data_IF_748747038627
#
_entry.id   IF_748747038627
#
_cell.length_a   1.000
_cell.length_b   1.000
_cell.length_c   1.000
_cell.angle_alpha   90.00
_cell.angle_beta   90.00
_cell.angle_gamma   90.00
#
_symmetry.space_group_name_H-M   'P 1'
#
loop_
_entity.id
_entity.type
_entity.pdbx_description
1 polymer ?
#
# COMPACT_ATOMS: atom_id res chain seq x y z
N UNK A 1 -1.79 -28.14 -5.32
CA UNK A 1 -2.38 -28.61 -3.98
C UNK A 1 -1.41 -27.89 -2.87
N UNK A 2 -0.09 -27.59 -2.70
CA UNK A 2 0.79 -26.28 -1.68
C UNK A 2 0.21 -25.20 -1.77
N UNK A 3 -0.32 -24.72 -2.78
CA UNK A 3 -0.30 -23.19 -3.23
C UNK A 3 -2.09 -22.79 -2.38
N UNK A 4 -2.88 -23.96 -2.69
CA UNK A 4 -4.33 -23.25 -1.75
C UNK A 4 -4.05 -23.49 -0.47
N UNK A 5 -3.19 -24.11 0.11
CA UNK A 5 -2.78 -24.39 1.58
C UNK A 5 -2.43 -22.90 2.30
N UNK A 6 -1.48 -22.55 1.64
CA UNK A 6 -0.78 -21.74 1.61
C UNK A 6 -1.48 -20.47 2.02
N UNK A 7 -2.48 -19.69 0.98
CA UNK A 7 -3.19 -18.89 0.92
C UNK A 7 -4.56 -19.15 1.80
N UNK A 8 -4.86 -20.40 2.23
CA UNK A 8 -5.98 -20.37 3.10
C UNK A 8 -4.89 -19.89 4.66
N UNK A 9 -4.02 -20.77 4.66
CA UNK A 9 -3.11 -20.45 6.08
C UNK A 9 -2.96 -18.41 6.40
N UNK A 10 -2.44 -18.45 5.28
CA UNK A 10 -1.75 -17.13 5.23
C UNK A 10 -3.29 -16.05 5.70
N UNK A 11 -4.77 -16.33 5.26
CA UNK A 11 -6.07 -15.63 5.54
C UNK A 11 -6.42 -16.10 7.13
N UNK A 12 -5.70 -17.46 7.72
CA UNK A 12 -6.38 -17.70 8.98
C UNK A 12 -5.36 -17.00 9.64
N UNK A 13 -4.44 -16.86 9.52
CA UNK A 13 -3.16 -15.70 10.28
C UNK A 13 -3.43 -14.40 10.63
N UNK A 14 -4.08 -14.00 9.09
CA UNK A 14 -4.35 -12.31 9.19
C UNK A 14 -5.63 -12.16 10.16
N UNK A 15 -6.77 -13.27 9.90
CA UNK A 15 -7.76 -13.15 10.76
C UNK A 15 -7.43 -13.17 12.13
N UNK A 16 -6.23 -14.08 12.42
CA UNK A 16 -6.27 -14.20 14.23
C UNK A 16 -5.49 -12.65 14.35
N UNK A 17 -4.42 -11.99 13.69
CA UNK A 17 -3.82 -10.68 13.80
C UNK A 17 -5.04 -9.98 14.13
N UNK A 18 -6.07 -10.05 13.07
CA UNK A 18 -7.08 -8.95 13.12
C UNK A 18 -8.13 -9.08 14.64
N UNK A 19 -8.55 -9.98 14.66
CA UNK A 19 -9.08 -10.59 16.27
C UNK A 19 -8.33 -9.85 17.39
N UNK A 20 -7.04 -10.65 17.51
CA UNK A 20 -6.17 -9.80 18.22
C UNK A 20 -6.21 -8.43 19.01
N UNK A 21 -5.97 -7.63 17.17
CA UNK A 21 -5.85 -6.35 17.49
C UNK A 21 -7.03 -5.76 18.11
N UNK A 22 -8.16 -6.06 17.90
CA UNK A 22 -9.40 -5.84 17.80
C UNK A 22 -9.87 -6.26 19.74
N UNK A 23 -9.22 -7.53 19.93
CA UNK A 23 -9.18 -7.39 21.26
C UNK A 23 -8.65 -6.57 22.74
N UNK A 24 -7.08 -5.61 22.12
CA UNK A 24 -6.21 -4.90 22.73
C UNK A 24 -7.49 -3.63 22.60
N UNK A 25 -8.23 -3.57 21.66
CA UNK A 25 -8.92 -2.01 22.06
C UNK A 25 -9.59 -1.77 23.14
N UNK A 26 -9.91 -3.12 24.23
CA UNK A 26 -10.93 -3.14 24.98
C UNK A 26 -10.42 -2.72 26.41
N UNK A 27 -9.35 -2.43 26.29
CA UNK A 27 -8.18 -1.83 27.17
C UNK A 27 -8.90 -0.42 27.49
N UNK A 28 -9.13 0.44 26.76
CA UNK A 28 -9.30 1.70 26.54
C UNK A 28 -10.79 2.25 26.84
N UNK A 29 -11.07 3.33 27.60
CA UNK A 29 -12.43 3.90 27.92
C UNK A 29 -13.32 4.18 26.92
N UNK A 30 -14.72 3.62 26.74
CA UNK A 30 -15.52 4.18 25.94
C UNK A 30 -15.60 5.52 25.79
N UNK A 31 -15.86 6.42 24.68
CA UNK A 31 -16.78 5.83 23.67
C UNK A 31 -14.90 5.56 22.64
N UNK A 32 -14.44 5.87 23.41
CA UNK A 32 -12.55 5.35 22.27
C UNK A 32 -12.24 3.94 22.27
N UNK A 33 -12.77 3.18 22.94
CA UNK A 33 -12.41 2.03 22.78
C UNK A 33 -13.49 1.20 21.53
N UNK A 34 -14.57 1.36 21.62
CA UNK A 34 -15.36 1.32 20.25
C UNK A 34 -14.95 2.02 19.11
N UNK A 35 -14.56 3.28 18.75
CA UNK A 35 -14.33 3.33 17.57
C UNK A 35 -12.69 2.81 17.16
N UNK A 36 -11.65 2.28 18.13
CA UNK A 36 -10.77 1.74 18.03
C UNK A 36 -10.74 0.36 17.17
N UNK A 37 -11.82 -0.23 17.88
CA UNK A 37 -12.53 -1.83 17.72
C UNK A 37 -12.82 -1.13 16.61
N UNK A 38 -13.82 -0.56 15.81
CA UNK A 38 -14.62 -0.19 14.83
C UNK A 38 -13.82 -0.60 13.47
N UNK A 39 -12.57 0.82 13.85
CA UNK A 39 -11.67 0.73 12.94
C UNK A 39 -10.80 -0.49 12.26
N UNK A 40 -10.26 -1.43 13.38
CA UNK A 40 -9.57 -2.51 13.54
C UNK A 40 -10.35 -3.31 12.30
N UNK A 41 -11.84 -3.41 12.88
CA UNK A 41 -12.88 -4.34 11.95
C UNK A 41 -13.31 -4.11 10.80
N UNK A 42 -12.91 -3.18 10.27
CA UNK A 42 -13.41 -2.34 8.78
C UNK A 42 -11.88 -2.65 8.13
N UNK A 43 -11.00 -2.44 8.48
CA UNK A 43 -9.61 -2.52 7.57
C UNK A 43 -9.12 -4.02 7.84
N UNK A 44 -9.83 -4.70 8.12
CA UNK A 44 -9.67 -6.86 8.19
C UNK A 44 -9.70 -7.13 6.92
N UNK A 45 -8.87 -7.33 5.79
CA UNK A 45 -8.42 -7.28 4.39
C UNK A 45 -8.94 -8.69 4.33
N UNK A 46 -9.86 -9.68 5.11
CA UNK A 46 -10.24 -11.22 5.50
C UNK A 46 -11.92 -10.71 4.95
N UNK A 47 -12.78 -9.23 5.02
CA UNK A 47 -13.83 -9.03 5.12
C UNK A 47 -13.90 -9.16 3.28
N UNK A 48 -15.12 -8.37 3.52
CA UNK A 48 -15.72 -8.44 1.52
C UNK A 48 -15.00 -7.59 0.82
N UNK A 49 -14.53 -6.72 1.03
CA UNK A 49 -13.70 -5.33 0.23
C UNK A 49 -12.55 -6.41 0.24
N UNK A 50 -11.74 -7.01 -0.25
CA UNK A 50 -10.59 -7.21 -0.17
C UNK A 50 -9.35 -6.57 -0.95
N UNK A 51 -8.93 -5.52 -0.31
CA UNK A 51 -7.78 -4.29 -0.72
C UNK A 51 -6.57 -5.01 -0.54
N UNK A 52 -5.93 -4.26 -1.32
CA UNK A 52 -4.17 -5.18 -1.38
C UNK A 52 -3.37 -4.52 -0.02
N UNK A 53 -3.54 -4.08 0.63
CA UNK A 53 -2.86 -3.37 1.64
C UNK A 53 -2.20 -4.58 2.67
N UNK A 54 -2.32 -5.83 2.26
CA UNK A 54 -2.13 -6.81 3.73
C UNK A 54 -0.41 -6.89 3.56
N UNK A 55 0.45 -6.20 3.41
CA UNK A 55 1.50 -6.18 2.60
C UNK A 55 1.80 -5.61 4.63
N UNK A 56 1.44 -4.97 5.14
CA UNK A 56 2.09 -4.46 6.51
C UNK A 56 1.69 -5.47 7.81
N UNK A 57 0.60 -6.16 7.42
CA UNK A 57 0.23 -7.28 8.36
C UNK A 57 1.43 -8.80 8.26
N UNK A 58 1.57 -9.34 6.87
CA UNK A 58 2.56 -10.51 6.54
C UNK A 58 3.90 -10.28 6.33
N UNK A 59 4.48 -8.55 6.12
CA UNK A 59 5.53 -8.56 6.46
C UNK A 59 6.48 -9.36 7.24
N UNK A 60 5.99 -8.96 8.57
CA UNK A 60 6.90 -9.67 9.65
C UNK A 60 6.92 -11.23 9.72
N UNK A 61 5.87 -12.18 9.01
CA UNK A 61 5.78 -12.98 8.96
C UNK A 61 6.96 -13.75 7.18
N UNK A 62 6.50 -13.26 6.64
CA UNK A 62 7.56 -13.34 5.58
C UNK A 62 9.03 -13.22 5.54
N UNK A 63 9.34 -12.50 6.44
CA UNK A 63 10.61 -12.24 6.93
C UNK A 63 11.30 -13.25 7.78
N UNK A 64 9.82 -13.38 8.77
CA UNK A 64 9.92 -14.76 9.73
C UNK A 64 10.82 -15.88 8.54
N UNK A 65 10.02 -16.34 7.90
CA UNK A 65 10.05 -17.69 7.20
C UNK A 65 11.18 -17.66 6.39
N UNK A 66 11.68 -16.31 6.09
CA UNK A 66 13.41 -16.46 5.48
C UNK A 66 14.32 -16.65 6.68
N UNK A 67 14.19 -15.95 7.62
CA UNK A 67 15.13 -15.57 8.80
C UNK A 67 15.22 -17.06 9.58
N UNK A 68 14.12 -17.68 9.57
CA UNK A 68 13.76 -18.35 10.68
C UNK A 68 13.17 -17.94 12.15
N UNK A 69 12.80 -16.46 12.12
CA UNK A 69 12.78 -15.74 13.93
C UNK A 69 11.28 -16.51 14.69
N UNK A 70 11.13 -15.96 15.14
CA UNK A 70 10.12 -16.37 15.54
C UNK A 70 8.85 -16.79 15.62
N UNK A 71 7.87 -17.27 15.45
CA UNK A 71 6.55 -16.94 14.76
C UNK A 71 5.76 -15.94 15.74
N UNK A 72 5.79 -17.07 17.09
CA UNK A 72 5.21 -15.51 18.12
C UNK A 72 5.34 -14.25 18.06
N UNK A 73 6.77 -13.90 17.77
CA UNK A 73 7.62 -12.29 17.63
C UNK A 73 6.56 -12.08 16.19
N UNK A 74 6.90 -12.78 15.09
CA UNK A 74 6.22 -12.03 14.28
C UNK A 74 4.93 -11.74 13.86
N UNK A 75 3.41 -12.84 14.54
CA UNK A 75 2.25 -12.14 15.12
C UNK A 75 2.22 -10.87 16.12
N UNK A 76 3.20 -10.26 17.27
CA UNK A 76 2.50 -9.77 17.76
C UNK A 76 2.90 -8.56 16.84
N UNK A 77 4.37 -8.80 16.20
CA UNK A 77 4.98 -7.26 15.38
C UNK A 77 3.69 -7.19 14.29
N UNK A 78 3.15 -8.35 13.77
CA UNK A 78 1.91 -7.98 12.63
C UNK A 78 0.96 -7.14 13.71
N UNK A 79 0.41 -7.56 14.84
CA UNK A 79 -0.50 -7.10 15.45
C UNK A 79 -0.19 -5.62 15.64
N UNK A 80 0.93 -5.10 16.18
CA UNK A 80 1.47 -3.75 16.00
C UNK A 80 1.29 -2.61 14.97
N UNK A 81 1.75 -3.58 13.97
CA UNK A 81 1.34 -3.15 12.15
C UNK A 81 -0.08 -2.91 12.48
N UNK A 82 -0.94 -3.58 12.27
CA UNK A 82 -1.89 -2.93 12.29
C UNK A 82 -2.66 -1.73 12.72
N UNK A 83 -1.83 -1.40 14.21
CA UNK A 83 -2.12 -0.43 15.27
C UNK A 83 -1.37 1.02 14.24
N UNK A 84 -0.19 0.99 14.20
CA UNK A 84 0.83 1.72 13.38
C UNK A 84 -0.28 1.97 12.00
N UNK A 85 -0.70 1.16 11.35
CA UNK A 85 -1.23 1.64 9.93
C UNK A 85 -2.42 2.34 10.29
N UNK A 86 -3.27 1.74 11.17
CA UNK A 86 -4.31 2.43 11.21
C UNK A 86 -4.32 4.09 11.91
N UNK A 87 -3.46 3.90 12.88
CA UNK A 87 -3.04 5.74 13.27
C UNK A 87 -2.27 5.94 12.12
N UNK A 88 -1.86 6.00 11.00
CA UNK A 88 -1.27 6.63 9.67
C UNK A 88 -2.45 6.93 8.59
N UNK A 89 -3.37 5.80 9.09
CA UNK A 89 -4.55 6.57 7.94
C UNK A 89 -5.36 7.39 8.96
N UNK A 90 -5.56 7.47 10.00
CA UNK A 90 -6.46 8.24 10.62
C UNK A 90 -5.64 10.21 10.38
N UNK A 91 -4.62 9.92 10.53
CA UNK A 91 -3.34 10.92 10.37
C UNK A 91 -3.87 11.65 9.24
N UNK A 92 -3.81 10.89 7.18
CA UNK A 92 -4.02 11.05 6.50
C UNK A 92 -5.43 11.36 6.16
N UNK A 93 -6.13 10.62 6.42
CA UNK A 93 -7.38 11.28 6.22
C UNK A 93 -7.89 12.54 7.22
N UNK A 94 -7.58 13.06 8.08
CA UNK A 94 -7.49 14.05 8.92
C UNK A 94 -6.66 15.31 8.23
N UNK A 95 -5.18 15.26 7.26
CA UNK A 95 -4.71 15.89 7.16
C UNK A 95 -5.23 16.24 5.13
N UNK A 96 -5.87 15.01 4.93
CA UNK A 96 -6.94 15.26 3.60
C UNK A 96 -7.88 15.60 4.04
N UNK A 97 -8.47 16.11 4.91
CA UNK A 97 -9.43 16.29 5.16
C UNK A 97 -10.15 18.28 5.32
N UNK A 98 -10.98 18.70 5.29
CA UNK A 98 -10.91 20.15 4.84
C UNK A 98 -10.88 20.71 6.61
N UNK A 99 -12.27 21.55 7.02
CA UNK A 99 -11.83 21.89 7.74
C UNK A 99 -12.30 21.48 9.15
N UNK A 100 -11.49 20.93 10.19
CA UNK A 100 -11.27 20.05 11.40
C UNK A 100 -12.67 20.41 11.96
N UNK A 101 -12.97 19.14 12.15
CA UNK A 101 -14.68 18.88 12.66
C UNK A 101 -14.22 17.98 14.70
N UNK A 102 -15.07 17.88 15.23
CA UNK A 102 -15.69 17.08 16.35
C UNK A 102 -15.35 15.76 15.67
N UNK A 103 -15.24 14.85 14.61
CA UNK A 103 -14.72 13.67 14.48
C UNK A 103 -13.38 13.75 14.17
N UNK A 104 -12.61 14.75 13.73
CA UNK A 104 -11.22 14.98 13.07
C UNK A 104 -10.40 14.79 14.67
N UNK A 105 -11.31 15.87 15.63
CA UNK A 105 -10.61 15.02 16.78
C UNK A 105 -10.59 14.15 17.69
N UNK A 106 -12.14 13.17 17.29
CA UNK A 106 -12.04 12.07 17.70
C UNK A 106 -11.06 10.88 17.18
N UNK A 107 -10.56 11.12 15.74
CA UNK A 107 -10.05 10.44 14.89
C UNK A 107 -8.40 10.76 15.26
N UNK A 108 -8.15 11.90 16.02
CA UNK A 108 -6.77 12.11 16.33
C UNK A 108 -6.55 11.24 17.95
N UNK A 109 -7.29 11.41 18.31
CA UNK A 109 -7.31 11.20 19.81
C UNK A 109 -7.23 9.21 19.81
N UNK A 110 -8.15 8.74 18.78
CA UNK A 110 -8.18 7.38 18.64
C UNK A 110 -6.81 6.90 18.41
N UNK A 111 -6.07 8.02 17.02
CA UNK A 111 -5.07 7.67 16.54
C UNK A 111 -3.68 8.01 17.38
N UNK A 112 -3.75 8.77 18.75
CA UNK A 112 -2.56 8.54 20.19
C UNK A 112 -3.23 6.99 20.86
N UNK A 113 -4.46 6.28 20.35
CA UNK A 113 -4.31 5.41 21.41
C UNK A 113 -3.89 4.25 20.60
N UNK A 114 -4.01 4.14 19.39
CA UNK A 114 -3.47 3.35 18.44
C UNK A 114 -1.91 3.28 18.50
N UNK A 115 -1.40 4.33 18.49
CA UNK A 115 0.37 4.70 18.80
C UNK A 115 0.95 4.11 19.64
N UNK A 116 -0.24 4.30 21.21
CA UNK A 116 0.07 3.48 22.48
C UNK A 116 0.48 1.99 22.57
N UNK A 117 -0.59 1.43 21.57
CA UNK A 117 -0.49 0.16 21.13
C UNK A 117 0.20 -0.33 20.41
N UNK A 118 0.69 0.54 19.15
CA UNK A 118 2.09 -0.23 18.65
C UNK A 118 2.95 -0.24 19.52
N UNK A 119 3.32 0.86 20.20
CA UNK A 119 4.54 0.71 20.81
C UNK A 119 4.55 -0.60 21.97
N UNK A 120 3.07 -0.50 22.65
CA UNK A 120 3.25 -1.29 23.77
C UNK A 120 3.40 -3.12 22.83
N UNK A 121 3.09 -3.07 21.46
CA UNK A 121 3.30 -4.38 21.04
C UNK A 121 4.40 -4.63 20.41
N UNK A 122 5.31 -3.82 20.06
CA UNK A 122 7.09 -3.76 19.53
C UNK A 122 7.91 -4.17 21.00
N UNK A 123 7.32 -3.03 22.13
CA UNK A 123 8.26 -2.96 23.59
C UNK A 123 8.38 -4.26 24.04
N UNK A 124 7.16 -4.99 23.87
CA UNK A 124 7.03 -6.61 24.64
C UNK A 124 8.73 -7.11 23.97
N UNK A 125 9.30 -7.07 22.88
CA UNK A 125 10.57 -7.12 22.70
C UNK A 125 11.50 -6.66 22.27
N UNK A 126 11.23 -5.19 21.94
CA UNK A 126 12.45 -4.20 21.75
C UNK A 126 12.55 -3.50 23.03
N UNK A 127 13.72 -3.48 23.81
CA UNK A 127 13.96 -2.42 25.24
C UNK A 127 13.78 -1.02 24.79
N UNK A 128 13.83 -0.06 25.19
CA UNK A 128 13.45 1.30 24.87
C UNK A 128 15.27 2.09 24.11
N UNK A 129 16.79 1.23 24.68
CA UNK A 129 17.58 1.17 23.94
C UNK A 129 18.12 0.65 22.50
N UNK A 130 17.41 -0.14 22.31
CA UNK A 130 17.04 -1.07 21.04
C UNK A 130 17.12 -0.58 19.57
N UNK A 131 18.29 -0.81 18.78
CA UNK A 131 18.69 -0.20 17.43
C UNK A 131 17.32 0.19 16.65
N UNK A 132 16.62 -0.57 17.04
CA UNK A 132 15.13 -0.74 15.84
C UNK A 132 14.31 0.89 16.32
N UNK A 133 14.21 1.25 17.08
CA UNK A 133 13.83 2.75 17.73
C UNK A 133 15.03 3.98 16.61
N UNK A 134 15.51 3.62 16.63
CA UNK A 134 16.60 4.82 15.32
C UNK A 134 15.78 4.57 13.97
N UNK A 135 15.63 3.14 13.56
CA UNK A 135 15.27 3.43 12.50
C UNK A 135 13.67 3.76 12.27
N UNK A 136 12.78 3.66 13.28
CA UNK A 136 11.37 3.73 13.33
C UNK A 136 11.53 5.76 13.34
N UNK A 137 12.36 6.27 13.69
CA UNK A 137 12.59 7.38 13.94
C UNK A 137 12.90 8.23 12.46
N UNK A 138 13.81 6.90 12.14
CA UNK A 138 14.02 8.00 10.47
C UNK A 138 12.97 7.69 9.54
N UNK A 139 12.35 6.27 9.82
CA UNK A 139 10.98 6.21 8.69
C UNK A 139 10.20 7.09 9.05
N UNK A 140 9.84 7.62 10.24
CA UNK A 140 8.91 8.78 10.65
C UNK A 140 9.06 9.71 9.86
N UNK A 141 10.62 9.74 10.35
CA UNK A 141 11.11 11.15 9.34
C UNK A 141 10.78 11.19 8.03
N UNK A 142 11.00 10.18 6.97
CA UNK A 142 10.79 9.88 5.63
C UNK A 142 9.39 10.05 5.69
N UNK A 143 8.03 9.82 6.62
CA UNK A 143 7.20 9.78 6.21
C UNK A 143 6.59 11.63 6.06
N UNK A 144 6.81 11.62 7.53
CA UNK A 144 6.30 12.86 7.71
C UNK A 144 6.70 13.87 6.36
N UNK A 145 8.23 14.21 5.88
CA UNK A 145 8.68 14.33 5.07
C UNK A 145 7.73 14.29 3.39
N UNK A 146 7.08 13.21 3.48
CA UNK A 146 6.63 12.76 2.38
C UNK A 146 5.20 13.42 1.93
N UNK A 147 4.28 13.86 3.23
CA UNK A 147 3.10 14.28 3.28
C UNK A 147 3.53 15.47 3.55
N UNK A 148 4.03 16.29 4.11
CA UNK A 148 4.16 17.70 4.24
C UNK A 148 4.71 18.34 2.48
N UNK A 149 5.02 17.23 1.61
CA UNK A 149 5.68 17.86 0.39
C UNK A 149 4.72 17.23 -0.69
N UNK A 150 3.68 16.78 -0.37
CA UNK A 150 2.88 16.93 -1.39
C UNK A 150 1.99 17.44 -1.97
N UNK A 151 1.43 17.03 -3.48
CA UNK A 151 1.51 18.19 -4.45
C UNK A 151 2.37 19.19 -4.66
N UNK A 152 3.31 19.70 -4.23
CA UNK A 152 4.41 20.68 -4.29
C UNK A 152 5.18 19.93 -5.07
N UNK A 153 5.48 18.64 -5.51
CA UNK A 153 6.35 18.09 -6.74
C UNK A 153 5.48 17.05 -7.34
N UNK A 154 5.70 17.07 -8.58
CA UNK A 154 4.86 15.82 -9.38
C UNK A 154 5.28 14.54 -8.72
N UNK A 155 4.54 13.02 -8.57
CA UNK A 155 5.07 11.68 -8.01
C UNK A 155 5.38 11.29 -9.00
N UNK A 156 7.20 11.28 -9.40
CA UNK A 156 7.82 10.57 -10.28
C UNK A 156 7.06 9.04 -10.66
N UNK A 157 6.71 8.51 -11.52
CA UNK A 157 6.84 7.04 -11.45
C UNK A 157 7.16 6.25 -11.17
N UNK A 158 8.62 6.83 -11.71
CA UNK A 158 9.94 5.87 -11.52
C UNK A 158 10.61 5.61 -10.63
N UNK A 159 10.57 6.93 -9.71
CA UNK A 159 10.89 6.80 -8.46
C UNK A 159 10.26 6.29 -7.19
N UNK A 160 10.83 4.74 -7.09
CA UNK A 160 10.45 3.88 -6.07
C UNK A 160 10.56 4.07 -4.69
N UNK A 161 11.60 4.87 -4.73
CA UNK A 161 12.23 5.29 -3.04
C UNK A 161 10.97 6.63 -2.64
N UNK A 162 10.69 7.40 -3.77
CA UNK A 162 9.75 8.65 -3.18
C UNK A 162 8.15 7.99 -3.45
N UNK A 163 7.72 7.54 -4.26
CA UNK A 163 6.61 6.45 -4.15
C UNK A 163 6.24 5.93 -2.65
N UNK A 164 7.43 5.05 -2.00
CA UNK A 164 7.47 4.02 -1.33
C UNK A 164 7.51 5.12 0.26
N UNK A 165 7.80 6.76 0.06
CA UNK A 165 7.81 7.02 1.33
C UNK A 165 7.10 7.43 2.16
N UNK A 166 5.49 7.55 1.71
CA UNK A 166 4.34 7.52 3.08
C UNK A 166 3.60 5.91 3.47
N UNK A 167 4.99 5.56 2.64
CA UNK A 167 4.47 3.85 3.47
C UNK A 167 6.01 3.54 4.11
N UNK A 168 6.63 4.53 4.49
CA UNK A 168 7.82 4.08 4.99
C UNK A 168 8.15 3.43 6.27
N UNK A 169 7.08 3.83 7.54
CA UNK A 169 7.01 2.72 8.83
C UNK A 169 6.77 1.38 8.37
N UNK A 170 5.49 0.82 7.25
CA UNK A 170 6.04 -0.81 7.12
C UNK A 170 7.05 -1.03 7.35
N UNK A 171 8.41 -0.02 6.87
CA UNK A 171 9.51 -1.14 7.30
C UNK A 171 9.73 -1.71 7.82
N UNK A 172 9.29 -0.92 9.27
CA UNK A 172 9.70 -1.05 10.75
C UNK A 172 9.67 -2.97 11.12
N UNK A 173 8.62 -3.58 10.69
CA UNK A 173 8.09 -5.13 10.72
C UNK A 173 9.16 -5.64 10.21
N UNK A 174 9.90 -5.72 9.13
CA UNK A 174 11.09 -6.01 8.59
C UNK A 174 12.31 -6.42 9.27
N UNK A 175 12.63 -4.65 9.44
CA UNK A 175 13.53 -4.23 10.52
C UNK A 175 13.89 -5.37 11.86
N UNK A 176 12.60 -5.27 12.55
CA UNK A 176 12.45 -5.99 13.67
C UNK A 176 12.72 -7.22 13.79
N UNK A 177 11.74 -7.97 12.38
CA UNK A 177 12.18 -9.66 12.51
C UNK A 177 13.60 -9.78 12.19
N UNK A 178 14.73 -8.60 11.46
CA UNK A 178 15.84 -8.99 11.17
C UNK A 178 16.68 -9.09 12.66
N UNK A 179 16.78 -8.01 13.07
CA UNK A 179 17.36 -7.94 14.16
C UNK A 179 16.94 -8.60 15.41
N UNK A 180 15.70 -9.74 15.68
CA UNK A 180 15.32 -10.24 16.28
C UNK A 180 16.21 -11.86 15.60
N UNK A 181 16.58 -11.74 14.79
CA UNK A 181 16.86 -12.82 14.36
C UNK A 181 18.68 -12.82 13.93
N UNK A 182 19.22 -11.60 14.54
CA UNK A 182 20.85 -11.32 14.17
C UNK A 182 21.00 -10.94 12.99
N UNK A 183 20.30 -10.60 12.55
CA UNK A 183 20.85 -10.52 10.85
C UNK A 183 20.38 -8.70 10.67
N UNK A 184 21.36 -8.07 11.23
CA UNK A 184 21.37 -6.59 11.14
C UNK A 184 21.70 -6.24 9.46
N UNK A 185 23.18 -6.68 9.07
CA UNK A 185 23.22 -6.37 7.81
C UNK A 185 22.65 -6.73 6.59
N UNK A 186 21.50 -7.21 7.03
CA UNK A 186 20.25 -7.68 5.83
C UNK A 186 19.55 -6.74 5.43
N UNK A 187 19.07 -5.50 6.31
CA UNK A 187 18.15 -4.55 6.66
C UNK A 187 18.02 -3.74 5.68
N UNK A 188 19.23 -3.68 4.78
CA UNK A 188 18.99 -2.82 4.03
C UNK A 188 18.78 -3.07 2.94
N UNK A 189 18.82 -4.33 2.43
CA UNK A 189 18.45 -5.05 1.26
C UNK A 189 16.76 -5.19 1.45
N UNK A 190 16.40 -5.70 2.79
CA UNK A 190 14.82 -5.94 2.92
C UNK A 190 14.11 -4.48 3.00
N UNK A 191 14.87 -3.72 3.41
CA UNK A 191 14.42 -2.45 3.54
C UNK A 191 14.22 -1.83 1.86
N UNK A 192 14.91 -2.13 1.16
CA UNK A 192 14.73 -1.58 -0.35
C UNK A 192 13.63 -2.88 -0.88
N UNK A 193 13.91 -4.35 -0.52
CA UNK A 193 12.65 -4.64 -1.52
C UNK A 193 11.21 -4.54 -0.81
N UNK A 194 11.22 -3.70 0.46
CA UNK A 194 9.87 -3.33 0.77
C UNK A 194 9.53 -2.38 0.39
N UNK A 195 10.65 -1.25 -0.05
CA UNK A 195 10.06 -0.21 -1.06
C UNK A 195 9.67 -0.64 -2.00
N UNK A 196 10.56 -1.25 -2.93
CA UNK A 196 10.01 -1.45 -3.93
C UNK A 196 8.97 -1.91 -4.41
N UNK A 197 8.37 -3.04 -3.62
CA UNK A 197 6.66 -3.55 -3.22
C UNK A 197 5.77 -2.32 -3.11
N UNK A 198 6.34 -1.86 -2.18
CA UNK A 198 5.10 -0.63 -1.77
C UNK A 198 4.87 0.00 -2.99
N UNK A 199 6.08 1.08 -3.33
CA UNK A 199 6.27 1.37 -4.91
C UNK A 199 4.78 0.72 -5.34
N UNK A 200 4.77 -0.58 -6.23
CA UNK A 200 4.31 -1.32 -6.96
C UNK A 200 2.47 -1.00 -6.56
N UNK A 201 3.06 -1.36 -4.98
CA UNK A 201 1.08 -1.19 -4.28
C UNK A 201 0.81 0.10 -4.48
N UNK A 202 1.49 1.29 -4.21
CA UNK A 202 1.14 3.07 -5.15
C UNK A 202 0.80 3.06 -6.28
N UNK A 203 1.81 2.65 -7.70
CA UNK A 203 1.13 2.41 -8.60
C UNK A 203 0.26 2.05 -9.06
N UNK A 204 -0.36 0.93 -8.30
CA UNK A 204 -1.50 0.21 -8.59
C UNK A 204 -2.88 0.79 -8.31
N UNK A 205 -2.95 1.47 -7.03
CA UNK A 205 -3.42 2.44 -6.63
C UNK A 205 -3.41 3.61 -7.29
N UNK A 206 -3.39 4.25 -7.48
CA UNK A 206 -2.83 5.57 -8.51
C UNK A 206 -3.63 5.31 -10.07
N UNK A 207 -3.56 4.10 -10.55
CA UNK A 207 -4.19 3.14 -11.35
C UNK A 207 -5.66 3.39 -10.92
N UNK A 208 -5.96 2.48 -10.07
CA UNK A 208 -7.41 2.98 -9.62
C UNK A 208 -8.30 4.13 -9.35
N UNK A 209 -7.63 5.04 -8.75
CA UNK A 209 -7.87 5.97 -8.08
C UNK A 209 -7.88 7.44 -9.18
N UNK A 210 -7.22 7.26 -10.36
CA UNK A 210 -6.98 8.16 -10.94
C UNK A 210 -8.34 9.30 -11.36
N UNK A 211 -9.38 8.80 -11.24
CA UNK A 211 -10.73 9.71 -11.84
C UNK A 211 -10.98 10.62 -10.52
N UNK A 212 -11.04 9.75 -9.57
CA UNK A 212 -11.21 10.35 -7.82
C UNK A 212 -9.72 11.71 -7.68
N UNK A 213 -8.45 11.25 -8.37
CA UNK A 213 -7.77 12.16 -8.25
C UNK A 213 -7.39 12.97 -9.42
N UNK A 214 -7.93 12.96 -10.19
CA UNK A 214 -8.11 13.83 -11.25
C UNK A 214 -8.25 15.36 -10.99
N UNK A 215 -9.28 15.56 -10.27
CA UNK A 215 -9.60 16.88 -9.59
C UNK A 215 -8.94 17.08 -8.56
N UNK A 216 -8.11 18.28 -8.38
CA UNK A 216 -7.26 18.55 -7.67
C UNK A 216 -5.79 17.87 -6.68
N UNK A 217 -5.64 16.72 -7.09
CA UNK A 217 -4.61 15.42 -6.74
C UNK A 217 -3.60 15.55 -7.72
N UNK A 218 -3.73 15.96 -9.25
CA UNK A 218 -3.28 15.39 -10.63
C UNK A 218 -1.75 15.29 -10.29
N UNK A 219 -1.12 15.87 -9.44
CA UNK A 219 0.39 16.45 -8.86
C UNK A 219 0.95 14.79 -8.15
N UNK A 220 -0.09 14.32 -7.12
CA UNK A 220 0.06 13.28 -6.35
C UNK A 220 0.07 12.08 -6.76
N UNK A 221 -0.68 11.62 -7.82
CA UNK A 221 -0.93 10.59 -8.38
C UNK A 221 0.09 10.28 -9.53
N UNK A 222 1.17 9.47 -9.35
CA UNK A 222 2.04 9.01 -10.80
C UNK A 222 1.66 8.96 -11.71
N UNK A 223 0.41 7.79 -11.70
CA UNK A 223 -0.38 7.66 -13.15
C UNK A 223 -0.42 8.56 -13.94
N UNK A 224 -0.94 9.98 -13.59
CA UNK A 224 -1.10 11.18 -13.86
C UNK A 224 -0.48 11.70 -14.34
N UNK A 225 0.98 11.65 -13.73
CA UNK A 225 2.10 12.42 -14.09
C UNK A 225 2.62 11.40 -15.42
N UNK A 226 2.78 10.75 -15.26
CA UNK A 226 3.09 9.64 -17.03
C UNK A 226 2.08 9.52 -17.89
N UNK A 227 0.96 9.82 -17.75
CA UNK A 227 0.05 10.08 -18.99
C UNK A 227 0.61 11.60 -19.25
N UNK A 228 0.54 12.42 -18.13
CA UNK A 228 1.16 13.72 -18.88
C UNK A 228 2.42 13.67 -20.04
N UNK A 229 3.58 13.40 -19.21
CA UNK A 229 4.45 13.16 -19.15
C UNK A 229 5.07 12.47 -20.72
N UNK A 230 4.77 11.40 -20.50
CA UNK A 230 5.18 10.28 -21.76
C UNK A 230 3.97 10.42 -22.52
N UNK A 231 3.12 9.84 -22.16
CA UNK A 231 1.52 9.88 -22.98
C UNK A 231 1.08 10.59 -23.83
N UNK A 232 1.24 12.09 -23.13
CA UNK A 232 0.94 12.97 -24.42
C UNK A 232 1.81 14.20 -24.28
N UNK A 233 2.45 14.43 -23.23
CA UNK A 233 4.17 15.25 -23.55
C UNK A 233 3.35 16.77 -23.11
N UNK A 234 2.42 16.59 -22.31
CA UNK A 234 1.40 17.91 -22.24
C UNK A 234 1.95 18.90 -21.09
N UNK A 235 1.95 20.21 -21.52
CA UNK A 235 2.50 21.41 -21.27
C UNK A 235 2.24 21.46 -19.58
N UNK A 236 2.45 22.13 -18.63
CA UNK A 236 2.17 21.96 -17.21
C UNK A 236 0.90 23.48 -16.77
N UNK A 237 1.03 23.98 -18.33
CA UNK A 237 -0.02 25.49 -18.09
C UNK A 237 -1.48 24.73 -18.71
N UNK A 238 -1.44 23.85 -19.46
CA UNK A 238 -2.60 23.07 -19.82
C UNK A 238 -3.08 21.86 -18.63
N UNK A 239 -4.63 22.14 -18.20
CA UNK A 239 -4.71 21.31 -17.09
C UNK A 239 -5.12 19.51 -18.39
N UNK A 240 -5.30 18.82 -17.20
CA UNK A 240 -5.03 17.33 -17.58
C UNK A 240 -6.63 17.08 -17.92
N UNK A 241 -7.07 16.73 -18.74
CA UNK A 241 -8.71 16.35 -18.53
C UNK A 241 -9.39 14.80 -19.14
N UNK A 242 -10.25 14.80 -18.17
CA UNK A 242 -10.71 13.04 -18.07
C UNK A 242 -10.67 12.52 -19.60
N UNK A 243 -10.99 13.27 -20.46
CA UNK A 243 -11.13 12.76 -21.84
C UNK A 243 -9.35 12.96 -22.58
N UNK A 244 -8.60 13.19 -22.22
CA UNK A 244 -7.37 13.29 -22.73
C UNK A 244 -6.48 11.97 -21.93
N UNK A 245 -7.20 11.61 -20.84
CA UNK A 245 -6.54 10.68 -19.87
C UNK A 245 -7.42 9.17 -20.71
N UNK A 246 -8.34 9.31 -20.95
CA UNK A 246 -8.76 8.45 -21.58
C UNK A 246 -8.51 8.22 -23.07
N UNK A 247 -7.60 8.92 -23.56
CA UNK A 247 -7.25 8.76 -25.30
C UNK A 247 -5.55 7.92 -24.55
N UNK A 248 -5.11 8.75 -23.68
CA UNK A 248 -3.41 8.07 -23.36
C UNK A 248 -3.94 6.61 -23.11
N UNK A 249 -5.11 5.97 -22.55
CA UNK A 249 -5.09 4.85 -21.72
C UNK A 249 -5.68 3.78 -23.45
N UNK A 250 -6.67 4.25 -23.98
CA UNK A 250 -7.03 3.72 -25.39
C UNK A 250 -6.06 3.88 -26.24
N UNK A 251 -5.38 4.86 -26.14
CA UNK A 251 -4.53 5.06 -28.21
C UNK A 251 -3.57 5.08 -27.93
N UNK A 252 -2.62 6.04 -26.54
CA UNK A 252 -1.53 5.61 -26.20
C UNK A 252 -0.60 4.52 -25.56
N UNK A 253 -1.26 3.97 -24.93
CA UNK A 253 -0.62 2.42 -24.43
C UNK A 253 -0.40 3.22 -22.83
N UNK A 254 -1.05 3.93 -22.05
CA UNK A 254 -0.34 4.54 -21.06
C UNK A 254 -0.77 3.14 -19.99
N UNK A 255 -0.77 2.63 -20.12
CA UNK A 255 -1.42 1.21 -18.82
C UNK A 255 -0.32 0.56 -19.39
N UNK A 256 -0.17 -0.06 -20.57
CA UNK A 256 1.36 -0.46 -20.88
C UNK A 256 2.82 0.05 -20.68
N UNK A 257 2.76 1.18 -20.67
CA UNK A 257 3.56 2.02 -20.18
C UNK A 257 3.70 1.71 -18.61
N UNK A 258 2.82 1.81 -17.37
CA UNK A 258 2.30 1.49 -16.04
C UNK A 258 3.23 -0.20 -15.82
N UNK A 259 2.73 -0.77 -17.05
CA UNK A 259 2.94 -2.38 -16.94
C UNK A 259 4.40 -2.74 -16.86
N UNK A 260 5.02 -1.44 -17.91
CA UNK A 260 6.43 -2.09 -18.08
C UNK A 260 7.28 -1.43 -16.80
N UNK A 261 6.68 -0.11 -16.08
CA UNK A 261 7.15 0.47 -14.66
C UNK A 261 7.24 -0.50 -13.49
N UNK A 262 6.05 -1.60 -13.97
CA UNK A 262 6.14 -3.15 -12.50
C UNK A 262 6.58 -3.81 -12.91
N UNK A 263 6.81 -4.29 -13.68
CA UNK A 263 7.72 -5.44 -14.77
C UNK A 263 9.37 -4.77 -14.00
N UNK A 264 9.77 -3.46 -14.46
CA UNK A 264 11.09 -3.34 -13.78
C UNK A 264 11.44 -3.22 -12.11
N UNK A 265 10.39 -3.06 -11.62
CA UNK A 265 10.32 -2.94 -9.92
C UNK A 265 10.33 -5.34 -9.66
N UNK A 266 9.93 -5.86 -10.60
CA UNK A 266 10.35 -7.14 -10.63
C UNK A 266 11.52 -7.68 -10.52
N UNK A 267 12.00 -7.24 -11.97
CA UNK A 267 12.89 -7.50 -12.19
C UNK A 267 13.96 -6.61 -10.81
N UNK A 268 13.87 -5.98 -10.28
CA UNK A 268 14.57 -5.04 -9.24
C UNK A 268 14.65 -5.99 -8.34
N UNK A 269 13.37 -6.34 -7.72
CA UNK A 269 13.38 -7.27 -6.49
C UNK A 269 13.99 -8.82 -6.82
N UNK A 270 14.07 -9.18 -7.75
CA UNK A 270 14.75 -10.18 -8.36
C UNK A 270 16.08 -10.43 -8.19
N UNK A 271 17.18 -9.08 -8.21
CA UNK A 271 17.83 -8.81 -8.25
C UNK A 271 18.96 -8.59 -7.13
N UNK A 272 17.54 -8.12 -5.81
CA UNK A 272 18.24 -7.73 -4.61
C UNK A 272 18.33 -9.38 -3.92
N UNK A 273 19.23 -9.40 -2.96
CA UNK A 273 19.80 -10.52 -2.08
C UNK A 273 19.18 -10.79 -0.91
N UNK A 274 18.59 -11.88 -0.68
CA UNK A 274 17.07 -13.24 0.14
C UNK A 274 16.46 -11.99 0.53
N UNK A 275 15.76 -11.43 -1.30
CA UNK A 275 14.07 -11.08 -1.21
C UNK A 275 13.23 -12.08 -0.23
N UNK A 276 12.49 -11.82 0.31
CA UNK A 276 11.74 -12.61 1.05
C UNK A 276 10.34 -13.23 0.21
N UNK A 277 10.08 -14.43 -0.13
CA UNK A 277 9.26 -15.28 -1.11
C UNK A 277 7.87 -14.33 -1.12
N UNK A 278 7.61 -13.99 -0.13
CA UNK A 278 6.36 -13.36 0.23
C UNK A 278 6.07 -11.59 -0.62
N UNK A 279 7.43 -10.92 -0.74
CA UNK A 279 7.41 -10.05 -1.31
C UNK A 279 7.12 -9.88 -2.75
N UNK A 280 8.44 -10.88 -3.62
CA UNK A 280 7.92 -11.71 -5.17
C UNK A 280 6.56 -11.96 -5.20
N UNK A 281 6.21 -12.46 -4.19
CA UNK A 281 5.28 -12.84 -4.85
C UNK A 281 3.77 -11.94 -4.83
N UNK A 282 3.81 -11.11 -3.47
CA UNK A 282 3.04 -9.63 -3.66
C UNK A 282 2.91 -8.92 -4.91
N UNK A 283 4.29 -8.57 -4.95
CA UNK A 283 4.21 -7.49 -6.30
C UNK A 283 4.16 -8.56 -7.57
N UNK A 284 4.48 -10.03 -7.66
CA UNK A 284 3.63 -10.64 -8.98
C UNK A 284 2.11 -10.58 -9.09
N UNK A 285 1.40 -10.57 -7.56
CA UNK A 285 0.24 -10.40 -7.89
C UNK A 285 -0.55 -9.29 -8.47
N UNK A 286 0.02 -7.87 -8.40
CA UNK A 286 0.20 -6.52 -7.95
C UNK A 286 0.48 -6.65 -10.31
N UNK A 287 1.26 -6.86 -10.24
CA UNK A 287 1.74 -7.21 -11.77
C UNK A 287 0.50 -8.00 -12.60
N UNK A 288 0.19 -8.76 -11.90
CA UNK A 288 -1.21 -9.88 -12.44
C UNK A 288 -2.44 -8.98 -12.75
N UNK A 289 -2.63 -8.16 -11.82
CA UNK A 289 -3.50 -7.32 -11.99
C UNK A 289 -3.75 -5.80 -13.10
N UNK A 290 -2.50 -5.52 -12.96
CA UNK A 290 -2.52 -4.25 -14.00
C UNK A 290 -2.54 -5.49 -15.73
N UNK A 291 -1.73 -6.30 -15.30
CA UNK A 291 -1.53 -6.85 -17.08
C UNK A 291 -2.99 -6.87 -17.61
N UNK A 292 -3.95 -7.76 -16.42
CA UNK A 292 -5.39 -8.10 -16.54
C UNK A 292 -6.09 -6.59 -16.98
N UNK A 293 -5.69 -5.54 -16.64
CA UNK A 293 -6.22 -4.30 -17.22
C UNK A 293 -6.14 -3.99 -18.58
N UNK A 294 -4.93 -4.13 -18.84
CA UNK A 294 -4.05 -4.20 -20.24
C UNK A 294 -5.07 -4.51 -20.98
N UNK A 295 -5.00 -5.99 -21.04
CA UNK A 295 -5.91 -6.98 -21.71
C UNK A 295 -7.19 -6.45 -21.75
N UNK A 296 -7.66 -6.05 -21.07
CA UNK A 296 -9.20 -5.46 -20.88
C UNK A 296 -9.35 -3.94 -21.67
N UNK A 297 -8.21 -3.27 -21.21
CA UNK A 297 -8.29 -2.31 -22.54
C UNK A 297 -7.94 -2.55 -23.82
N UNK A 298 -7.34 -3.48 -24.08
CA UNK A 298 -6.96 -4.09 -25.66
C UNK A 298 -8.24 -4.47 -26.04
N UNK A 299 -8.92 -5.50 -25.49
CA UNK A 299 -9.83 -6.15 -25.83
C UNK A 299 -11.37 -5.02 -26.06
N UNK A 300 -11.23 -3.75 -25.26
CA UNK A 300 -12.30 -2.74 -25.64
C UNK A 300 -11.98 -2.10 -26.73
N UNK A 301 -10.86 -1.99 -27.26
CA UNK A 301 -10.42 -0.89 -27.71
C UNK A 301 -10.87 -1.96 -29.58
N UNK A 302 -10.46 -3.04 -29.04
CA UNK A 302 -10.34 -4.15 -30.50
C UNK A 302 -11.93 -4.07 -31.27
N UNK A 303 -12.89 -4.38 -29.90
CA UNK A 303 -14.10 -4.67 -30.16
C UNK A 303 -14.67 -3.07 -31.11
N UNK A 304 -14.15 -2.19 -30.49
CA UNK A 304 -14.64 -0.99 -30.54
C UNK A 304 -13.63 -0.39 -32.22
N UNK A 305 -12.94 -0.90 -32.48
CA UNK A 305 -12.16 -0.73 -33.59
C UNK A 305 -13.24 -1.77 -34.66
N UNK A 306 -13.56 -2.92 -34.39
CA UNK A 306 -14.06 -3.92 -35.85
C UNK A 306 -15.46 -3.47 -35.17
N UNK A 307 -16.33 -3.67 -34.21
CA UNK A 307 -17.75 -3.31 -34.49
C UNK A 307 -18.43 -2.11 -34.40
N UNK A 308 -17.59 -1.21 -34.19
CA UNK A 308 -18.21 0.05 -34.32
C UNK A 308 -18.67 0.59 -32.75
N UNK A 309 -18.42 1.83 -32.75
CA UNK A 309 -18.90 2.23 -31.08
C UNK A 309 -20.88 1.94 -30.57
N UNK A 310 -21.53 1.51 -31.73
CA UNK A 310 -22.96 1.29 -31.76
C UNK A 310 -23.30 -0.14 -31.26
N UNK A 311 -22.13 -0.56 -31.99
CA UNK A 311 -22.58 -2.19 -31.17
C UNK A 311 -22.14 -2.82 -30.11
N UNK A 312 -20.92 -1.78 -29.90
CA UNK A 312 -20.40 -2.17 -28.21
C UNK A 312 -21.79 -1.33 -27.38
N UNK A 313 -22.12 -0.26 -27.35
CA UNK A 313 -23.04 0.02 -26.70
C UNK A 313 -24.30 -0.74 -26.44
N UNK A 314 -24.77 -1.47 -27.62
CA UNK A 314 -25.61 -2.23 -27.78
C UNK A 314 -25.65 -3.42 -27.01
N UNK A 315 -23.80 -4.37 -26.61
CA UNK A 315 -23.70 -4.95 -26.25
C UNK A 315 -24.36 -4.78 -24.82
N UNK A 316 -23.48 -3.73 -24.04
CA UNK A 316 -23.82 -3.52 -22.85
C UNK A 316 -25.12 -3.20 -22.57
N UNK A 317 -26.24 -2.81 -23.33
CA UNK A 317 -27.59 -2.94 -22.90
C UNK A 317 -27.65 -4.53 -22.52
N UNK A 318 -27.66 -5.50 -23.03
CA UNK A 318 -28.03 -6.76 -22.83
C UNK A 318 -27.64 -7.95 -21.50
N UNK A 319 -26.81 -7.03 -20.66
CA UNK A 319 -26.45 -7.60 -19.97
C UNK A 319 -27.36 -7.16 -18.33
N UNK A 320 -28.41 -5.96 -18.76
CA UNK A 320 -28.99 -4.96 -17.94
C UNK A 320 -30.22 -6.16 -18.36
#
# INVERSE_FOLDING_TARGET
MKTVQAVHDAAREIAGVFAEAAAGADAYPEPLGALVRGLVMRADPTGRDRKSNYIAFLLPSWIGELTGANPALCRDLAVGNVYAMLHFFLLDDVMDGGDAGLEDKRALAAGQLLQALFMERYGRHYPPDSPLWAYYRTYLAEWATAVSDEGLRRADPRDFRALARKSAPVKLGAVAALLSAGLPDQIADAAEAVEVALASLQLADDWADWRDDLPGEERSNAFLTLVRRESLALPEDQPLQERLVLQAIYRKGALEQLASILLGHGERLSALPNVAPGLVRFQQEIVAGIMNDVQATRDTTDKLASGGGFSYFLSKMKEL
#
